data_IF_562592824786
#
_entry.id   IF_562592824786
#
_cell.length_a   1.000
_cell.length_b   1.000
_cell.length_c   1.000
_cell.angle_alpha   90.00
_cell.angle_beta   90.00
_cell.angle_gamma   90.00
#
_symmetry.space_group_name_H-M   'P 1'
#
loop_
_entity.id
_entity.type
_entity.pdbx_description
1 polymer ?
#
# COMPACT_ATOMS: atom_id res chain seq x y z
N UNK A 1 26.27 9.81 7.83
CA UNK A 1 24.93 10.46 6.62
C UNK A 1 23.79 10.67 6.94
N UNK A 2 22.96 11.68 6.87
CA UNK A 2 21.17 11.17 7.13
C UNK A 2 20.63 10.21 6.54
N UNK A 3 20.02 9.14 6.76
CA UNK A 3 19.48 8.62 6.12
C UNK A 3 18.13 9.22 5.30
N UNK A 4 17.87 9.30 3.53
CA UNK A 4 16.55 9.82 3.26
C UNK A 4 15.11 8.99 4.12
N UNK A 5 14.21 9.97 4.49
CA UNK A 5 12.70 10.01 4.76
C UNK A 5 11.67 9.30 3.76
N UNK A 6 11.43 8.07 3.98
CA UNK A 6 9.91 8.01 3.24
C UNK A 6 8.69 7.38 4.19
N UNK A 7 8.34 8.35 3.55
CA UNK A 7 6.63 7.82 3.57
C UNK A 7 6.04 7.09 3.28
N UNK A 8 5.51 6.45 3.78
CA UNK A 8 3.71 5.27 2.71
C UNK A 8 2.72 5.03 3.84
N UNK A 9 1.86 5.53 3.31
CA UNK A 9 0.40 4.89 3.64
C UNK A 9 0.14 3.82 2.73
N UNK A 10 -0.95 2.96 3.63
CA UNK A 10 -1.52 1.98 3.72
C UNK A 10 -3.31 2.13 4.64
N UNK A 11 -4.22 1.69 3.80
CA UNK A 11 -5.57 1.79 3.95
C UNK A 11 -6.82 0.98 4.78
N UNK A 12 -7.00 0.86 5.51
CA UNK A 12 -7.42 -0.75 6.56
C UNK A 12 -8.27 -1.23 5.71
N UNK A 13 -9.07 -1.07 4.23
CA UNK A 13 -9.90 -1.27 4.23
C UNK A 13 -10.46 -2.73 3.40
N UNK A 14 -9.87 -3.68 4.63
CA UNK A 14 -9.97 -5.05 5.00
C UNK A 14 -8.57 -5.69 4.65
N UNK A 15 -8.77 -7.14 4.78
CA UNK A 15 -7.67 -8.19 4.57
C UNK A 15 -6.80 -7.81 3.29
N UNK A 16 -5.10 -7.85 3.30
CA UNK A 16 -4.02 -7.92 2.98
C UNK A 16 -4.32 -8.98 2.54
N UNK A 17 -3.70 -9.15 0.62
CA UNK A 17 -4.10 -10.31 0.08
C UNK A 17 -2.39 -9.73 -0.36
N UNK A 18 -2.05 -11.17 -1.31
CA UNK A 18 -0.63 -11.83 -1.93
C UNK A 18 -0.37 -10.33 -2.90
N UNK A 19 -1.38 -9.99 -3.40
CA UNK A 19 -1.08 -8.73 -4.32
C UNK A 19 -0.26 -7.56 -3.54
N UNK A 20 -0.49 -7.24 -2.70
CA UNK A 20 -0.63 -6.10 -1.15
C UNK A 20 0.98 -6.49 -0.72
N UNK A 21 0.99 -7.45 -0.38
CA UNK A 21 2.37 -8.05 0.47
C UNK A 21 3.31 -8.19 -1.07
N UNK A 22 3.58 -8.66 -2.01
CA UNK A 22 4.92 -8.51 -3.22
C UNK A 22 4.48 -7.54 -3.79
N UNK A 23 3.28 -6.33 -3.87
CA UNK A 23 3.64 -5.16 -4.92
C UNK A 23 4.34 -3.80 -3.72
N UNK A 24 4.14 -3.97 -2.39
CA UNK A 24 4.29 -3.11 -1.67
C UNK A 24 5.26 -3.25 -0.28
N UNK A 25 4.52 -4.48 0.72
CA UNK A 25 5.12 -4.63 2.02
C UNK A 25 6.04 -5.51 2.24
N UNK A 26 6.44 -6.37 1.19
CA UNK A 26 8.10 -6.71 0.78
C UNK A 26 8.91 -5.86 1.29
N UNK A 27 8.20 -4.73 0.02
CA UNK A 27 9.96 -3.96 -0.56
C UNK A 27 10.01 -3.01 0.71
N UNK A 28 8.49 -2.73 1.88
CA UNK A 28 8.92 -1.78 2.48
C UNK A 28 9.70 -2.51 4.01
N UNK A 29 9.62 -4.08 3.86
CA UNK A 29 10.43 -4.77 4.98
C UNK A 29 11.66 -4.82 4.88
N UNK A 30 12.06 -5.00 3.25
CA UNK A 30 13.60 -4.54 2.74
C UNK A 30 14.34 -3.04 2.57
N UNK A 31 13.63 -2.01 2.78
CA UNK A 31 14.05 -0.95 2.52
C UNK A 31 14.42 -0.39 4.14
N UNK A 32 13.90 -1.09 5.64
CA UNK A 32 13.70 -0.49 6.77
C UNK A 32 15.25 -0.54 6.73
N UNK A 33 16.18 -0.69 6.29
CA UNK A 33 17.94 -0.59 6.73
C UNK A 33 18.31 0.72 5.90
N UNK A 34 17.78 0.73 4.54
CA UNK A 34 18.73 1.97 3.90
C UNK A 34 17.88 3.57 4.01
N UNK A 35 16.58 3.29 4.48
CA UNK A 35 15.78 4.60 4.83
C UNK A 35 15.30 4.51 6.28
N UNK A 36 15.21 6.07 6.26
CA UNK A 36 14.49 6.39 7.41
C UNK A 36 12.64 6.15 7.60
N UNK A 37 12.04 5.16 7.40
CA UNK A 37 10.67 4.77 6.99
C UNK A 37 9.47 5.32 8.52
N UNK A 38 8.40 5.56 7.94
CA UNK A 38 6.96 5.96 8.21
C UNK A 38 6.33 5.47 7.46
N UNK A 39 5.88 4.37 8.06
CA UNK A 39 4.80 3.57 7.70
C UNK A 39 3.64 4.19 8.35
N UNK A 40 2.33 4.68 7.32
CA UNK A 40 1.07 5.07 8.15
C UNK A 40 -0.03 4.23 7.67
N UNK A 41 -0.63 3.66 9.41
CA UNK A 41 -2.15 3.46 8.63
C UNK A 41 -3.26 4.74 8.49
N UNK A 42 -3.34 4.74 7.06
CA UNK A 42 -4.21 6.48 6.62
C UNK A 42 -5.64 5.91 6.74
N UNK A 43 -6.63 5.72 8.20
CA UNK A 43 -7.80 5.52 8.10
C UNK A 43 -8.88 6.23 7.96
N UNK A 44 -7.91 7.76 7.88
CA UNK A 44 -9.02 8.80 7.43
C UNK A 44 -9.38 8.99 6.34
N UNK A 45 -8.31 8.48 5.25
CA UNK A 45 -8.86 8.04 3.98
C UNK A 45 -9.97 7.47 3.79
N UNK A 46 -9.79 6.00 4.78
CA UNK A 46 -11.23 4.76 4.41
C UNK A 46 -11.97 5.64 4.60
N UNK A 47 -12.36 6.69 5.39
CA UNK A 47 -13.83 7.46 5.73
C UNK A 47 -14.40 8.21 4.29
N UNK A 48 -13.67 8.23 3.50
CA UNK A 48 -14.15 8.70 2.18
C UNK A 48 -15.26 8.07 1.49
N UNK A 49 -15.24 6.89 1.75
CA UNK A 49 -16.63 6.07 1.50
C UNK A 49 -17.23 5.67 2.38
N UNK A 50 -18.12 5.04 2.09
CA UNK A 50 -19.33 4.82 3.24
C UNK A 50 -18.56 3.55 4.25
N UNK A 51 -18.06 3.34 5.47
CA UNK A 51 -17.45 2.07 5.69
C UNK A 51 -18.32 2.54 7.30
N UNK A 52 -18.80 1.00 7.86
CA UNK A 52 -18.89 1.14 9.16
C UNK A 52 -17.68 1.03 9.96
N UNK A 53 -18.41 1.64 11.21
CA UNK A 53 -17.15 2.26 12.27
C UNK A 53 -16.27 1.06 12.87
N UNK A 54 -16.88 0.17 12.72
CA UNK A 54 -16.68 -1.38 14.30
C UNK A 54 -15.66 -1.94 13.26
N UNK A 55 -15.77 -2.03 11.66
CA UNK A 55 -15.92 -2.69 10.94
C UNK A 55 -14.05 -1.93 10.54
N UNK A 56 -14.26 -0.63 10.48
CA UNK A 56 -13.11 0.31 10.00
C UNK A 56 -11.86 0.07 11.30
N UNK A 57 -12.33 0.18 12.89
CA UNK A 57 -11.35 0.08 14.02
C UNK A 57 -10.62 -0.98 13.93
N UNK A 58 -11.35 -2.62 13.83
CA UNK A 58 -11.01 -3.40 13.94
C UNK A 58 -9.74 -3.67 12.71
N UNK A 59 -9.91 -3.33 11.39
CA UNK A 59 -9.48 -3.41 10.23
C UNK A 59 -7.82 -2.65 11.07
N UNK A 60 -8.52 -1.81 11.44
CA UNK A 60 -6.78 -0.47 11.85
C UNK A 60 -6.05 -1.26 12.45
N UNK A 61 -6.30 -2.01 13.40
CA UNK A 61 -5.55 -2.89 14.50
C UNK A 61 -5.35 -4.16 13.66
N UNK A 62 -6.09 -4.66 13.06
CA UNK A 62 -5.51 -6.01 12.58
C UNK A 62 -4.54 -5.55 11.15
N UNK A 63 -4.29 -4.80 10.33
CA UNK A 63 -3.87 -4.24 9.78
C UNK A 63 -2.41 -3.97 10.07
N UNK A 64 -2.24 -3.36 11.26
CA UNK A 64 -0.91 -3.10 12.18
C UNK A 64 -0.28 -4.14 12.48
N UNK A 65 -1.36 -5.16 13.25
CA UNK A 65 -0.58 -6.70 13.61
C UNK A 65 -0.20 -7.27 12.48
N UNK A 66 -0.67 -7.13 10.86
CA UNK A 66 -0.24 -7.69 10.04
C UNK A 66 0.90 -6.84 9.87
N UNK A 67 0.80 -6.38 9.59
CA UNK A 67 2.61 -5.15 9.17
C UNK A 67 3.58 -5.83 9.79
N UNK A 68 3.40 -6.07 11.22
CA UNK A 68 4.28 -6.24 12.55
C UNK A 68 4.87 -7.95 12.22
N UNK A 69 3.39 -8.75 11.16
CA UNK A 69 4.33 -9.87 11.48
C UNK A 69 4.83 -10.29 9.91
N UNK A 70 4.28 -9.25 9.09
CA UNK A 70 5.32 -9.22 7.59
C UNK A 70 6.94 -8.83 7.76
N UNK A 71 7.16 -8.49 8.99
CA UNK A 71 8.41 -8.05 9.05
C UNK A 71 8.59 -6.35 9.51
N UNK A 72 7.43 -5.58 9.20
CA UNK A 72 7.72 -4.31 9.64
C UNK A 72 8.63 -4.59 11.28
N UNK A 73 9.50 -3.38 11.15
CA UNK A 73 10.39 -3.33 12.72
C UNK A 73 10.35 -1.82 13.39
N UNK A 74 9.09 -2.03 14.30
CA UNK A 74 9.02 -0.70 15.09
C UNK A 74 10.33 -0.15 15.74
N UNK A 75 11.43 -0.91 15.87
CA UNK A 75 12.71 0.19 16.35
C UNK A 75 12.98 0.66 15.55
N UNK A 76 12.84 -0.21 14.20
CA UNK A 76 13.85 0.95 13.16
C UNK A 76 13.16 2.15 12.34
N UNK A 77 11.82 1.80 12.08
CA UNK A 77 11.15 2.35 11.43
C UNK A 77 9.76 3.51 12.39
N UNK A 78 9.12 4.60 11.80
CA UNK A 78 8.05 4.63 12.66
C UNK A 78 6.54 3.92 12.18
N UNK A 79 5.89 3.62 12.80
CA UNK A 79 4.65 3.12 12.53
C UNK A 79 3.40 3.50 13.21
N UNK A 80 2.47 4.19 12.72
CA UNK A 80 1.07 5.14 13.64
C UNK A 80 -0.17 4.74 12.36
N UNK A 81 -1.29 5.61 13.18
CA UNK A 81 -2.22 5.84 12.68
C UNK A 81 -2.30 6.80 12.32
N UNK A 82 -3.00 7.16 11.22
CA UNK A 82 -3.00 8.63 10.92
C UNK A 82 -4.00 9.62 11.46
N UNK A 83 -4.93 9.24 12.44
CA UNK A 83 -5.99 10.07 12.70
C UNK A 83 -5.27 9.85 14.25
N UNK A 84 -4.35 9.13 15.02
CA UNK A 84 -3.92 9.86 16.07
C UNK A 84 -2.61 11.17 16.04
N UNK A 85 -2.54 11.50 14.94
CA UNK A 85 -1.77 12.65 14.61
C UNK A 85 -2.71 14.02 14.36
N UNK A 86 -3.10 14.65 14.80
CA UNK A 86 -3.94 15.59 14.22
C UNK A 86 -3.65 17.21 13.06
N UNK A 87 -2.09 17.06 13.37
CA UNK A 87 -1.80 17.86 12.53
C UNK A 87 -1.79 17.58 10.85
N UNK A 88 -2.68 16.09 10.44
CA UNK A 88 -2.94 15.80 8.65
C UNK A 88 -3.53 16.66 8.41
N UNK A 89 -5.20 16.53 9.08
CA UNK A 89 -6.17 17.42 8.50
C UNK A 89 -6.15 18.48 8.53
N UNK A 90 -5.10 19.17 9.98
CA UNK A 90 -4.80 20.23 9.91
C UNK A 90 -4.02 21.14 8.80
N UNK A 91 -3.21 20.04 8.46
CA UNK A 91 -2.48 21.12 7.35
C UNK A 91 -2.78 20.98 5.91
N UNK A 92 -3.95 19.82 5.77
CA UNK A 92 -4.86 19.74 4.53
C UNK A 92 -5.80 20.54 4.47
N UNK A 93 -6.39 21.13 5.83
CA UNK A 93 -6.95 22.94 5.08
C UNK A 93 -5.93 23.77 4.76
N UNK A 94 -4.62 24.12 5.20
CA UNK A 94 -3.79 24.86 4.48
C UNK A 94 -3.36 24.84 3.05
N UNK A 95 -3.37 23.88 2.50
CA UNK A 95 -2.66 23.02 1.77
C UNK A 95 -4.18 23.54 0.88
N UNK A 96 -5.40 23.12 1.34
CA UNK A 96 -7.13 23.38 0.31
C UNK A 96 -6.85 24.78 -0.26
N UNK A 97 -6.59 25.47 0.43
CA UNK A 97 -6.34 27.14 0.17
C UNK A 97 -5.30 27.05 -0.49
N UNK A 98 -4.62 26.44 -1.30
CA UNK A 98 -3.54 26.68 -2.11
C UNK A 98 -3.90 25.73 -3.89
N UNK A 99 -4.89 25.25 -3.28
CA UNK A 99 -4.94 24.51 -4.69
C UNK A 99 -6.28 25.01 -5.51
N UNK A 100 -5.97 25.00 -6.58
CA UNK A 100 -7.11 25.71 -7.50
C UNK A 100 -8.94 24.33 -7.59
N UNK A 101 -9.71 24.63 -7.86
CA UNK A 101 -10.56 23.68 -8.19
C UNK A 101 -10.66 22.91 -9.59
N UNK A 102 -10.29 24.08 -9.81
CA UNK A 102 -9.92 23.26 -11.75
C UNK A 102 -8.54 21.94 -11.89
N UNK A 103 -7.47 22.09 -10.91
CA UNK A 103 -6.94 20.89 -10.68
C UNK A 103 -7.09 19.63 -9.67
N UNK A 104 -7.82 19.89 -9.09
CA UNK A 104 -8.88 18.72 -8.25
C UNK A 104 -9.68 18.28 -9.06
N UNK A 105 -10.32 19.00 -9.79
CA UNK A 105 -11.29 18.28 -11.35
C UNK A 105 -10.53 17.27 -11.90
N UNK A 106 -9.37 17.75 -12.41
CA UNK A 106 -8.34 17.07 -13.46
C UNK A 106 -8.10 15.52 -12.66
N UNK A 107 -8.23 15.04 -11.32
CA UNK A 107 -7.72 13.87 -10.76
C UNK A 107 -8.69 13.18 -11.29
N UNK A 108 -7.95 11.69 -12.05
CA UNK A 108 -8.39 10.61 -12.97
C UNK A 108 -9.07 9.93 -11.56
N UNK A 109 -8.60 9.62 -10.48
CA UNK A 109 -9.11 8.64 -9.74
C UNK A 109 -10.75 8.85 -9.11
N UNK A 110 -10.78 10.57 -8.87
CA UNK A 110 -11.77 11.23 -8.26
C UNK A 110 -12.80 10.38 -9.16
N UNK A 111 -12.70 10.88 -10.80
CA UNK A 111 -13.86 10.57 -11.61
C UNK A 111 -14.15 9.14 -11.61
N UNK A 112 -12.75 8.39 -11.73
CA UNK A 112 -13.20 6.62 -11.66
C UNK A 112 -14.15 6.31 -10.83
N UNK A 113 -13.70 7.12 -9.00
CA UNK A 113 -14.16 6.57 -8.01
C UNK A 113 -15.74 7.15 -7.89
N UNK A 114 -15.66 7.95 -8.48
CA UNK A 114 -17.57 8.59 -8.62
C UNK A 114 -18.15 8.05 -9.57
N UNK A 115 -17.50 7.62 -10.43
CA UNK A 115 -18.39 6.47 -11.28
C UNK A 115 -18.74 5.55 -10.96
N UNK A 116 -17.92 4.65 -10.20
CA UNK A 116 -18.35 3.17 -9.55
C UNK A 116 -19.62 3.56 -8.40
N UNK A 117 -19.55 4.45 -7.50
CA UNK A 117 -20.32 4.79 -6.35
C UNK A 117 -20.93 6.43 -6.46
N UNK A 118 -21.51 6.26 -7.55
CA UNK A 118 -22.54 7.88 -7.44
C UNK A 118 -23.27 8.18 -6.46
N UNK A 119 -23.50 7.64 -5.80
CA UNK A 119 -24.54 7.59 -4.87
C UNK A 119 -23.93 7.75 -3.52
N UNK A 120 -22.40 8.19 -3.34
CA UNK A 120 -21.51 8.28 -2.35
C UNK A 120 -20.26 9.11 -2.34
N UNK A 121 -20.35 9.91 -3.64
CA UNK A 121 -19.55 11.08 -3.69
C UNK A 121 -19.88 12.26 -2.72
N UNK A 122 -18.83 12.75 -1.89
CA UNK A 122 -18.75 13.73 -0.98
C UNK A 122 -17.36 14.00 -1.21
N UNK A 123 -17.57 15.65 -0.38
CA UNK A 123 -16.19 16.33 -0.07
C UNK A 123 -15.02 15.61 0.21
N UNK A 124 -14.94 14.75 0.67
CA UNK A 124 -13.70 13.90 1.07
C UNK A 124 -13.12 13.34 0.40
N UNK A 125 -14.00 12.52 -0.86
CA UNK A 125 -13.57 12.09 -1.62
C UNK A 125 -13.23 13.05 -2.66
N UNK A 126 -13.61 14.41 -3.21
CA UNK A 126 -12.79 15.13 -3.74
C UNK A 126 -11.54 15.33 -3.36
N UNK A 127 -11.49 15.53 -2.09
CA UNK A 127 -10.39 16.75 -1.40
C UNK A 127 -9.15 15.47 -0.89
N UNK A 128 -9.28 14.31 -0.81
CA UNK A 128 -8.83 13.40 -0.39
C UNK A 128 -7.14 13.30 -0.98
N UNK A 129 -6.84 13.85 -2.18
CA UNK A 129 -5.46 14.17 -2.91
C UNK A 129 -4.75 15.08 -2.17
N UNK A 130 -5.36 16.18 -1.33
CA UNK A 130 -4.74 17.17 -0.73
C UNK A 130 -4.46 16.31 0.99
N UNK A 131 -5.26 15.61 0.93
CA UNK A 131 -4.99 15.33 2.61
C UNK A 131 -3.87 13.71 2.37
N UNK A 132 -3.72 13.38 1.87
CA UNK A 132 -2.34 12.57 1.10
C UNK A 132 -1.01 13.69 0.76
N UNK A 133 -1.42 14.78 -0.08
CA UNK A 133 -0.24 15.86 -0.06
C UNK A 133 0.37 16.51 1.47
N UNK A 134 -0.66 16.11 2.68
CA UNK A 134 -0.20 16.55 3.75
C UNK A 134 0.52 15.66 4.88
N UNK A 135 -0.20 14.27 4.49
CA UNK A 135 0.47 13.12 4.95
C UNK A 135 1.67 12.78 4.78
N UNK A 136 2.23 13.38 3.43
CA UNK A 136 3.71 13.56 2.54
C UNK A 136 4.60 14.32 3.32
N UNK A 137 4.06 15.48 3.06
CA UNK A 137 4.67 17.20 3.20
C UNK A 137 4.91 17.64 4.89
N UNK A 138 4.02 17.09 6.01
CA UNK A 138 4.10 17.26 6.79
C UNK A 138 5.53 16.45 7.85
N UNK A 139 6.19 15.01 7.00
CA UNK A 139 7.01 14.39 7.99
C UNK A 139 8.48 15.30 6.62
N UNK A 140 8.07 15.74 5.78
CA UNK A 140 9.16 16.32 5.12
C UNK A 140 10.06 15.09 4.16
N UNK A 141 9.15 14.51 3.72
CA UNK A 141 9.79 13.12 3.00
C UNK A 141 10.24 13.47 1.92
N UNK A 142 11.26 12.71 1.40
CA UNK A 142 12.56 12.71 0.85
C UNK A 142 11.68 12.19 -0.48
N UNK A 143 11.65 10.99 -0.44
CA UNK A 143 10.71 10.04 -1.02
C UNK A 143 9.84 9.14 -0.87
N UNK A 144 8.81 8.90 -1.50
CA UNK A 144 7.93 8.33 -1.60
C UNK A 144 7.18 7.14 -2.77
N UNK A 145 7.28 6.20 -2.19
CA UNK A 145 6.97 4.84 -2.75
C UNK A 145 5.65 4.45 -3.68
N UNK A 146 5.16 4.58 -4.69
CA UNK A 146 3.93 4.92 -5.76
C UNK A 146 3.91 3.90 -6.93
N UNK A 147 2.63 3.20 -7.01
CA UNK A 147 2.67 3.07 -8.29
C UNK A 147 2.13 3.65 -9.08
N UNK A 148 1.84 3.14 -9.92
CA UNK A 148 1.50 4.22 -11.43
C UNK A 148 0.42 4.81 -11.27
N UNK A 149 -0.94 4.04 -10.64
CA UNK A 149 -2.35 4.71 -10.05
C UNK A 149 -2.16 6.17 -9.04
N UNK A 150 -1.05 6.49 -8.12
CA UNK A 150 -0.56 7.23 -7.54
C UNK A 150 0.28 7.96 -8.19
N UNK A 151 1.15 8.44 -9.18
CA UNK A 151 1.84 9.25 -9.45
C UNK A 151 1.13 10.59 -9.89
N UNK A 152 0.03 10.79 -10.26
CA UNK A 152 -0.79 12.08 -10.28
C UNK A 152 -0.74 12.74 -9.15
N UNK A 153 -1.30 11.69 -7.78
CA UNK A 153 -1.20 12.31 -6.73
C UNK A 153 0.26 12.80 -6.06
N UNK A 154 1.16 12.12 -6.28
CA UNK A 154 2.50 12.67 -6.44
C UNK A 154 2.91 14.10 -6.89
N UNK A 155 2.60 14.07 -8.20
CA UNK A 155 2.94 14.94 -8.72
C UNK A 155 2.11 16.61 -8.35
N UNK A 156 0.82 16.25 -7.94
CA UNK A 156 0.01 17.30 -6.87
C UNK A 156 1.23 17.71 -5.88
N UNK A 157 1.12 16.60 -5.24
CA UNK A 157 1.94 17.12 -3.79
C UNK A 157 3.05 18.23 -3.73
N UNK A 158 3.95 17.51 -5.42
CA UNK A 158 5.39 18.22 -5.94
C UNK A 158 4.91 19.83 -5.74
N UNK A 159 3.71 20.11 -6.95
CA UNK A 159 3.30 21.01 -7.15
C UNK A 159 2.52 22.01 -6.07
N UNK A 160 2.55 21.08 -4.98
CA UNK A 160 1.99 22.26 -3.85
C UNK A 160 2.91 22.39 -3.20
N UNK A 161 3.61 21.59 -2.85
CA UNK A 161 5.00 22.15 -2.02
C UNK A 161 5.80 23.04 -2.62
N UNK A 162 6.20 22.85 -3.93
CA UNK A 162 7.23 24.36 -4.69
C UNK A 162 6.09 25.64 -4.75
N UNK A 163 4.66 25.22 -5.00
CA UNK A 163 4.00 26.57 -4.74
C UNK A 163 4.01 27.45 -4.05
N UNK A 164 3.88 26.44 -3.09
CA UNK A 164 3.88 26.82 -1.08
C UNK A 164 5.56 27.79 -0.99
N UNK A 165 6.49 26.85 -1.07
CA UNK A 165 7.87 27.12 -0.91
C UNK A 165 7.89 28.65 -1.75
N UNK A 166 7.39 29.10 -3.15
CA UNK A 166 7.79 30.16 -3.62
C UNK A 166 6.81 31.36 -3.53
N UNK A 167 5.54 30.77 -2.94
CA UNK A 167 4.96 31.76 -2.38
C UNK A 167 4.72 32.70 -0.64
N UNK A 168 5.04 31.42 -0.04
CA UNK A 168 5.25 31.85 1.31
C UNK A 168 6.79 31.82 1.93
N UNK A 169 7.68 30.84 1.21
CA UNK A 169 8.62 30.94 1.70
C UNK A 169 8.92 29.22 2.50
N UNK A 170 10.39 28.97 1.93
CA UNK A 170 10.88 27.66 2.03
C UNK A 170 10.39 27.27 3.68
N UNK A 171 8.74 26.29 3.01
CA UNK A 171 8.50 25.32 4.24
C UNK A 171 8.46 23.13 3.99
N UNK A 172 8.01 22.98 2.80
CA UNK A 172 8.76 21.91 2.42
C UNK A 172 9.32 21.16 1.62
N UNK A 173 10.08 19.75 1.70
CA UNK A 173 10.52 19.30 1.13
C UNK A 173 9.66 18.96 -0.30
N UNK A 174 10.35 19.05 -1.70
CA UNK A 174 9.95 18.42 -2.66
C UNK A 174 9.95 16.79 -2.73
N UNK A 175 9.03 16.26 -2.50
CA UNK A 175 9.56 14.63 -2.95
C UNK A 175 9.35 14.26 -3.96
N UNK A 176 10.79 12.93 -3.82
CA UNK A 176 10.65 12.50 -4.91
C UNK A 176 9.98 10.83 -5.28
N UNK A 177 9.16 10.31 -6.35
CA UNK A 177 8.87 9.07 -6.53
C UNK A 177 10.01 8.10 -6.30
N UNK A 178 10.06 7.00 -4.75
CA UNK A 178 10.58 5.81 -4.73
C UNK A 178 10.18 5.11 -5.99
N UNK A 179 10.95 4.58 -7.01
CA UNK A 179 10.16 3.72 -8.32
C UNK A 179 10.71 2.63 -7.67
N UNK A 180 10.00 1.67 -7.07
CA UNK A 180 9.98 0.35 -6.51
C UNK A 180 10.71 -0.63 -7.47
N UNK A 181 11.86 -1.37 -7.91
CA UNK A 181 12.07 -2.41 -8.85
C UNK A 181 10.85 -2.87 -8.73
N UNK A 182 10.52 -2.81 -9.78
CA UNK A 182 9.42 -3.69 -10.67
C UNK A 182 9.00 -4.12 -9.84
N UNK A 183 7.43 -3.22 -8.93
CA UNK A 183 6.74 -4.07 -7.99
C UNK A 183 5.71 -5.11 -8.90
N UNK A 184 5.59 -5.82 -8.52
CA UNK A 184 4.69 -7.01 -8.91
C UNK A 184 3.56 -6.54 -8.99
N UNK A 185 3.01 -6.38 -10.71
CA UNK A 185 1.35 -6.34 -10.78
C UNK A 185 1.10 -8.32 -10.60
N UNK A 186 0.63 -8.37 -9.23
CA UNK A 186 -0.25 -9.81 -9.38
C UNK A 186 -1.60 -9.43 -9.48
N UNK A 187 -2.20 -10.13 -10.27
CA UNK A 187 -3.51 -10.29 -11.19
C UNK A 187 -4.48 -11.09 -10.74
N UNK A 188 -5.61 -11.07 -10.62
CA UNK A 188 -6.42 -11.90 -10.07
C UNK A 188 -6.11 -13.23 -10.84
N UNK A 189 -6.59 -14.23 -9.58
CA UNK A 189 -6.03 -15.69 -10.27
C UNK A 189 -7.94 -16.73 -10.95
N UNK A 190 -8.65 -15.69 -11.36
CA UNK A 190 -9.34 -16.07 -11.62
C UNK A 190 -10.12 -15.24 -12.92
N UNK A 191 -9.47 -14.02 -13.02
CA UNK A 191 -9.31 -13.06 -13.91
C UNK A 191 -8.26 -12.25 -13.95
N UNK A 192 -7.15 -12.86 -14.61
CA UNK A 192 -6.07 -12.26 -14.81
C UNK A 192 -5.46 -10.81 -15.50
N UNK A 193 -6.90 -10.52 -16.15
CA UNK A 193 -7.17 -8.91 -16.93
C UNK A 193 -6.72 -8.05 -15.85
N UNK A 194 -7.98 -8.21 -14.81
CA UNK A 194 -8.32 -7.60 -13.46
C UNK A 194 -6.89 -7.67 -12.31
N UNK A 195 -6.62 -6.63 -11.81
CA UNK A 195 -5.42 -6.63 -10.45
C UNK A 195 -6.22 -7.09 -9.71
N UNK A 196 -5.38 -7.82 -8.71
CA UNK A 196 -5.50 -8.92 -7.52
C UNK A 196 -6.42 -7.55 -6.78
N UNK A 197 -7.26 -8.04 -6.17
CA UNK A 197 -8.04 -6.63 -5.25
C UNK A 197 -9.10 -7.11 -4.06
N UNK A 198 -9.42 -6.91 -3.12
CA UNK A 198 -10.21 -7.21 -1.87
C UNK A 198 -11.54 -7.26 -2.35
N UNK A 199 -11.95 -6.13 -3.62
CA UNK A 199 -13.54 -5.90 -3.43
C UNK A 199 -13.80 -6.24 -5.05
N UNK A 200 -12.93 -7.49 -5.87
CA UNK A 200 -13.53 -8.00 -6.32
C UNK A 200 -14.74 -9.56 -6.64
N UNK A 201 -15.75 -9.68 -6.68
CA UNK A 201 -16.55 -10.56 -6.73
C UNK A 201 -16.63 -12.09 -5.99
N UNK A 202 -15.56 -12.66 -7.23
CA UNK A 202 -15.08 -13.89 -7.04
C UNK A 202 -14.99 -14.44 -5.52
N UNK A 203 -14.82 -15.39 -5.41
CA UNK A 203 -14.33 -15.95 -4.31
C UNK A 203 -12.95 -16.37 -4.53
N UNK A 204 -12.37 -16.40 -5.57
CA UNK A 204 -11.18 -17.65 -5.89
C UNK A 204 -10.26 -16.33 -6.68
N UNK A 205 -10.88 -15.17 -6.44
CA UNK A 205 -9.40 -13.60 -7.19
C UNK A 205 -8.51 -13.48 -6.52
N UNK A 206 -8.60 -13.38 -4.89
CA UNK A 206 -7.36 -12.90 -4.27
C UNK A 206 -7.02 -14.44 -3.28
N UNK A 207 -5.55 -14.50 -3.09
CA UNK A 207 -4.92 -14.89 -1.90
C UNK A 207 -4.90 -14.19 -0.42
N UNK A 208 -5.41 -14.37 0.33
CA UNK A 208 -5.15 -13.21 1.80
C UNK A 208 -4.10 -14.06 2.01
N UNK A 209 -3.32 -13.14 3.10
CA UNK A 209 -1.90 -13.58 3.86
C UNK A 209 -2.46 -14.70 5.11
N UNK A 210 -3.74 -14.22 5.42
CA UNK A 210 -4.34 -15.31 6.52
C UNK A 210 -4.98 -16.28 6.23
N UNK A 211 -4.79 -16.76 4.65
CA UNK A 211 -6.20 -17.92 3.93
C UNK A 211 -5.49 -18.89 4.72
N UNK A 212 -6.24 -19.96 4.91
CA UNK A 212 -6.03 -21.52 5.83
C UNK A 212 -5.70 -22.06 4.57
N UNK A 213 -4.62 -23.29 4.39
CA UNK A 213 -3.62 -23.95 3.68
C UNK A 213 -4.54 -24.52 2.67
N UNK A 214 -5.64 -25.05 3.17
CA UNK A 214 -6.65 -25.64 2.08
C UNK A 214 -7.22 -24.91 1.02
N UNK A 215 -7.14 -23.69 1.43
CA UNK A 215 -8.15 -22.19 0.90
C UNK A 215 -7.33 -21.99 -0.04
N UNK A 216 -5.68 -21.89 0.27
CA UNK A 216 -4.84 -21.18 -0.74
C UNK A 216 -4.66 -22.51 -1.69
N UNK A 217 -4.96 -23.90 -1.85
CA UNK A 217 -4.03 -24.92 -2.46
C UNK A 217 -5.90 -24.72 -3.13
N UNK A 218 -7.28 -24.81 -2.96
CA UNK A 218 -8.53 -25.07 -3.68
C UNK A 218 -8.56 -23.32 -4.80
N UNK A 219 -7.70 -22.17 -4.00
CA UNK A 219 -7.92 -20.74 -4.78
C UNK A 219 -6.65 -21.26 -5.81
N UNK A 220 -5.69 -21.65 -5.89
CA UNK A 220 -4.65 -21.76 -6.93
C UNK A 220 -5.19 -22.98 -8.13
N UNK A 221 -5.25 -24.23 -7.62
CA UNK A 221 -6.28 -24.95 -8.25
C UNK A 221 -7.35 -24.61 -9.50
N UNK A 222 -7.48 -23.69 -8.82
CA UNK A 222 -8.86 -22.79 -9.97
C UNK A 222 -8.77 -21.68 -10.34
N UNK A 223 -7.30 -21.46 -10.23
CA UNK A 223 -6.82 -20.25 -10.89
C UNK A 223 -6.72 -20.41 -12.59
N UNK A 224 -7.15 -19.43 -13.26
CA UNK A 224 -7.54 -19.32 -14.59
C UNK A 224 -5.76 -19.52 -15.34
N UNK A 225 -6.00 -20.46 -16.80
CA UNK A 225 -4.96 -20.95 -16.97
C UNK A 225 -5.64 -21.46 -18.39
N UNK A 226 -4.75 -20.94 -19.54
CA UNK A 226 -5.18 -21.25 -21.34
C UNK A 226 -4.82 -22.86 -21.06
N UNK A 227 -4.69 -23.48 -22.76
CA UNK A 227 -5.08 -24.29 -23.06
C UNK A 227 -3.80 -25.46 -23.35
N UNK A 228 -2.82 -24.78 -23.75
CA UNK A 228 -1.37 -25.21 -24.12
C UNK A 228 -0.51 -26.18 -23.64
N UNK A 229 -0.96 -25.83 -22.40
CA UNK A 229 -0.59 -27.44 -21.30
C UNK A 229 1.20 -26.79 -21.10
N UNK A 230 1.95 -25.94 -21.77
CA UNK A 230 3.32 -25.54 -21.82
C UNK A 230 3.49 -24.35 -20.71
N UNK A 231 4.52 -24.77 -19.61
CA UNK A 231 4.90 -23.60 -18.49
C UNK A 231 6.70 -23.01 -19.18
N UNK A 232 5.53 -21.44 -19.31
CA UNK A 232 7.03 -20.68 -19.97
C UNK A 232 6.34 -19.07 -20.00
N UNK A 233 7.17 -18.41 -19.78
CA UNK A 233 7.21 -16.71 -19.20
C UNK A 233 6.78 -16.24 -20.43
N UNK A 234 5.27 -15.93 -20.85
CA UNK A 234 4.97 -15.38 -22.06
C UNK A 234 3.90 -14.79 -21.49
N UNK A 235 3.84 -13.08 -21.51
CA UNK A 235 2.56 -12.08 -21.25
C UNK A 235 1.70 -11.79 -21.77
N UNK A 236 2.02 -13.11 -23.35
CA UNK A 236 0.76 -13.04 -24.10
C UNK A 236 -0.31 -13.48 -23.50
N UNK A 237 0.05 -14.77 -22.47
CA UNK A 237 -0.41 -15.99 -21.66
C UNK A 237 -0.75 -16.09 -20.36
N UNK A 238 -1.87 -14.86 -20.36
CA UNK A 238 -1.82 -13.68 -18.97
C UNK A 238 -2.29 -14.55 -17.79
N UNK A 239 -3.05 -16.00 -18.01
CA UNK A 239 -3.14 -16.68 -16.72
C UNK A 239 -1.64 -16.92 -15.88
N UNK A 240 -1.18 -18.18 -16.70
CA UNK A 240 -0.12 -19.09 -16.62
C UNK A 240 1.15 -17.61 -16.47
N UNK A 241 0.91 -16.68 -16.94
CA UNK A 241 2.24 -15.60 -17.05
C UNK A 241 1.83 -15.10 -15.45
N UNK A 242 0.71 -14.69 -15.23
CA UNK A 242 0.16 -14.55 -13.64
C UNK A 242 0.87 -15.16 -12.71
N UNK A 243 0.61 -16.82 -12.33
CA UNK A 243 1.07 -17.59 -11.61
C UNK A 243 2.34 -18.01 -11.71
N UNK A 244 3.20 -18.00 -12.63
CA UNK A 244 4.54 -17.49 -12.70
C UNK A 244 5.30 -16.40 -12.01
N UNK A 245 4.51 -15.36 -12.45
CA UNK A 245 5.04 -14.35 -12.02
C UNK A 245 4.73 -14.30 -9.75
N UNK A 246 4.17 -15.20 -9.57
CA UNK A 246 3.91 -15.17 -8.01
C UNK A 246 4.83 -16.05 -7.91
N UNK A 247 4.80 -17.14 -8.40
CA UNK A 247 5.83 -18.51 -8.01
C UNK A 247 7.67 -17.70 -8.25
N UNK A 248 8.21 -17.29 -8.92
CA UNK A 248 9.40 -16.15 -8.97
C UNK A 248 9.66 -15.44 -7.79
N UNK A 249 8.17 -14.27 -7.69
CA UNK A 249 8.66 -13.32 -6.56
C UNK A 249 8.32 -14.32 -5.25
N UNK A 250 7.72 -15.26 -5.02
CA UNK A 250 7.92 -16.32 -3.37
C UNK A 250 9.36 -16.57 -3.45
N UNK A 251 10.01 -17.42 -4.50
CA UNK A 251 10.92 -18.37 -4.30
C UNK A 251 12.28 -18.12 -5.03
N UNK A 252 12.15 -16.36 -5.06
CA UNK A 252 13.39 -15.86 -5.46
C UNK A 252 14.24 -16.59 -6.58
N UNK A 253 13.84 -17.27 -7.19
CA UNK A 253 14.15 -18.15 -8.36
C UNK A 253 13.97 -17.22 -10.14
N UNK A 254 15.06 -17.20 -11.36
CA UNK A 254 14.83 -17.02 -12.45
C UNK A 254 14.03 -17.31 -13.29
N UNK A 255 13.08 -17.13 -14.18
CA UNK A 255 12.62 -17.43 -14.90
C UNK A 255 13.04 -18.43 -15.49
N UNK A 256 14.51 -19.13 -15.85
CA UNK A 256 14.68 -19.62 -16.70
C UNK A 256 14.98 -20.70 -16.24
N UNK A 257 14.84 -20.80 -14.72
CA UNK A 257 15.63 -21.91 -13.80
C UNK A 257 13.49 -22.71 -13.30
N UNK A 258 12.87 -21.73 -13.06
CA UNK A 258 11.69 -22.19 -12.83
C UNK A 258 11.11 -23.00 -14.02
N UNK A 259 11.35 -22.28 -15.24
CA UNK A 259 10.97 -23.24 -17.08
C UNK A 259 11.30 -24.52 -17.01
N UNK A 260 12.65 -24.80 -16.28
CA UNK A 260 13.81 -25.98 -16.94
C UNK A 260 13.22 -26.74 -15.58
N UNK A 261 12.81 -26.42 -14.28
CA UNK A 261 12.12 -26.69 -13.35
C UNK A 261 10.63 -27.94 -13.91
N UNK A 262 10.18 -26.66 -14.56
CA UNK A 262 8.36 -27.88 -15.16
C UNK A 262 8.93 -28.02 -16.73
N UNK A 263 9.90 -28.00 -16.95
CA UNK A 263 9.91 -28.52 -18.28
C UNK A 263 9.37 -30.21 -18.21
N UNK A 264 8.65 -30.37 -19.34
CA UNK A 264 7.56 -31.82 -19.28
C UNK A 264 6.85 -31.90 -18.46
N UNK A 265 6.09 -30.91 -17.39
CA UNK A 265 4.79 -30.87 -16.37
C UNK A 265 4.01 -29.95 -16.86
N UNK A 266 2.87 -30.91 -16.34
CA UNK A 266 1.32 -30.49 -16.76
C UNK A 266 0.92 -29.00 -15.90
N UNK A 267 0.30 -28.11 -15.81
CA UNK A 267 -0.89 -27.16 -15.40
C UNK A 267 -1.02 -27.60 -13.65
N UNK A 268 -1.01 -28.75 -13.93
CA UNK A 268 -1.57 -29.73 -12.21
C UNK A 268 -0.46 -29.85 -11.51
N UNK A 269 0.64 -30.25 -11.70
CA UNK A 269 2.15 -30.29 -10.84
C UNK A 269 2.34 -28.75 -10.26
N UNK A 270 2.29 -27.99 -11.77
CA UNK A 270 3.21 -26.80 -11.53
C UNK A 270 2.14 -25.88 -10.43
N UNK A 271 0.53 -26.11 -10.41
CA UNK A 271 -0.32 -25.05 -9.47
C UNK A 271 -0.21 -26.30 -8.27
N UNK A 272 0.26 -27.42 -8.02
CA UNK A 272 0.27 -27.86 -6.69
C UNK A 272 2.00 -27.57 -5.95
N UNK A 273 2.64 -27.29 -7.04
CA UNK A 273 4.21 -26.52 -6.20
C UNK A 273 4.20 -25.44 -5.95
N UNK A 274 2.84 -24.69 -6.53
CA UNK A 274 2.93 -22.96 -6.73
C UNK A 274 2.04 -22.80 -5.28
N UNK A 275 1.01 -23.92 -4.96
CA UNK A 275 0.54 -23.53 -3.87
C UNK A 275 1.49 -23.79 -2.42
N UNK A 276 2.23 -25.03 -2.27
CA UNK A 276 3.42 -25.38 -1.63
C UNK A 276 4.39 -24.14 -1.18
N UNK A 277 4.80 -23.21 -2.02
CA UNK A 277 5.48 -22.10 -2.51
C UNK A 277 4.59 -21.16 -1.42
N UNK A 278 3.83 -20.96 -2.21
CA UNK A 278 3.03 -19.87 -1.28
C UNK A 278 2.56 -20.20 0.32
N UNK A 279 2.49 -21.45 0.79
CA UNK A 279 2.16 -21.96 2.12
C UNK A 279 2.88 -21.31 2.67
N UNK A 280 3.91 -22.38 2.36
CA UNK A 280 5.76 -21.57 3.20
C UNK A 280 5.99 -20.54 3.05
N UNK A 281 5.43 -19.67 2.10
CA UNK A 281 6.10 -18.06 2.54
C UNK A 281 4.98 -16.95 3.40
N UNK A 282 3.63 -17.63 3.35
CA UNK A 282 2.88 -17.25 4.33
C UNK A 282 2.74 -17.75 6.08
N UNK A 283 3.58 -19.36 6.04
CA UNK A 283 3.04 -19.54 7.29
C UNK A 283 4.15 -18.58 8.28
N UNK A 284 5.36 -18.37 7.73
CA UNK A 284 6.02 -17.47 9.04
C UNK A 284 5.38 -16.63 9.38
N UNK A 285 4.37 -15.58 8.57
CA UNK A 285 3.23 -14.52 8.78
C UNK A 285 2.16 -14.44 9.65
N UNK A 286 2.28 -15.84 9.14
CA UNK A 286 0.95 -16.17 9.98
C UNK A 286 0.72 -16.87 11.35
N UNK A 287 2.14 -17.60 11.87
CA UNK A 287 2.86 -17.63 13.09
C UNK A 287 2.94 -16.78 13.97
N UNK A 288 3.35 -15.55 13.24
CA UNK A 288 4.09 -14.47 14.04
C UNK A 288 3.22 -13.39 14.51
N UNK A 289 1.59 -13.76 13.37
CA UNK A 289 0.72 -13.06 13.53
C UNK A 289 -0.07 -13.71 14.64
N UNK A 290 -0.11 -14.85 15.08
CA UNK A 290 -0.52 -15.46 15.76
C UNK A 290 0.08 -15.42 17.55
N UNK A 291 1.06 -14.79 17.24
CA UNK A 291 2.31 -14.45 18.72
C UNK A 291 1.99 -13.13 19.04
N UNK A 292 1.56 -11.94 18.20
CA UNK A 292 1.56 -10.61 18.83
C UNK A 292 0.35 -10.59 19.44
N UNK A 293 0.26 -9.54 20.65
CA UNK A 293 -0.69 -9.63 21.28
C UNK A 293 -1.33 -7.86 20.86
N UNK A 294 -2.49 -7.42 21.35
CA UNK A 294 -3.02 -6.67 21.20
C UNK A 294 -2.67 -5.03 21.79
N UNK A 295 -2.39 -5.52 23.19
CA UNK A 295 -1.49 -4.81 23.96
C UNK A 295 0.36 -4.34 23.65
N UNK A 296 0.95 -5.30 22.86
CA UNK A 296 1.99 -4.97 22.12
C UNK A 296 1.63 -3.83 20.97
N UNK A 297 0.67 -4.14 20.33
CA UNK A 297 0.44 -3.19 19.20
C UNK A 297 0.06 -1.91 19.27
N UNK A 298 -0.67 -1.76 20.59
CA UNK A 298 -1.28 -0.48 21.26
C UNK A 298 0.11 0.40 22.00
N UNK A 299 0.96 -0.44 22.27
CA UNK A 299 2.45 0.16 22.34
C UNK A 299 3.50 0.50 21.95
N UNK A 300 3.35 -0.06 20.45
CA UNK A 300 3.82 0.23 19.03
C UNK A 300 3.54 1.27 18.81
N UNK A 301 1.71 1.53 18.58
CA UNK A 301 1.54 2.36 18.03
C UNK A 301 1.36 3.73 18.94
N UNK A 302 1.49 3.81 20.09
CA UNK A 302 1.81 4.72 20.67
C UNK A 302 3.28 5.85 20.66
N UNK A 303 4.07 4.49 20.63
CA UNK A 303 5.61 5.14 20.22
C UNK A 303 5.99 5.67 18.76
N UNK A 304 5.05 4.94 17.86
CA UNK A 304 4.82 5.56 16.66
C UNK A 304 4.59 7.11 16.51
N UNK A 305 3.52 7.23 17.32
CA UNK A 305 3.12 9.09 17.59
C UNK A 305 3.90 9.40 18.02
N UNK A 306 4.65 8.98 18.96
CA UNK A 306 5.53 9.56 19.87
C UNK A 306 6.48 10.27 18.80
N UNK A 307 6.96 9.23 17.91
CA UNK A 307 8.24 9.95 16.37
C UNK A 307 7.44 10.83 15.53
N UNK A 308 6.10 10.31 15.20
CA UNK A 308 5.38 11.30 14.07
C UNK A 308 5.12 12.73 15.00
N UNK A 309 4.38 11.99 15.57
CA UNK A 309 3.91 13.93 16.26
C UNK A 309 4.81 15.49 16.31
N UNK A 310 5.98 14.73 16.86
CA UNK A 310 6.63 16.06 16.94
C UNK A 310 7.29 16.81 15.41
N UNK A 311 7.24 15.36 14.56
CA UNK A 311 7.79 15.79 13.58
C UNK A 311 6.62 16.81 12.57
N UNK A 312 5.42 16.17 12.67
CA UNK A 312 4.04 16.94 11.70
C UNK A 312 3.87 17.91 12.27
N UNK A 313 4.00 17.91 13.93
CA UNK A 313 3.76 19.75 14.39
C UNK A 313 4.70 20.76 14.26
N UNK A 314 6.20 20.48 13.39
CA UNK A 314 6.97 21.26 13.95
C UNK A 314 6.95 21.85 12.52
N UNK A 315 6.60 21.12 11.49
CA UNK A 315 6.15 21.61 9.89
C UNK A 315 5.20 22.33 9.67
N UNK A 316 3.69 21.80 10.62
CA UNK A 316 2.68 22.35 10.81
C UNK A 316 2.55 24.01 11.29
N UNK A 317 3.47 24.25 12.43
CA UNK A 317 3.68 24.95 12.80
C UNK A 317 4.20 26.33 12.20
N UNK A 318 5.59 25.83 11.41
CA UNK A 318 6.32 26.38 10.05
C UNK A 318 5.64 26.77 9.09
N UNK A 319 4.52 26.22 8.76
CA UNK A 319 3.24 26.51 7.72
C UNK A 319 2.54 27.84 8.12
N UNK A 320 2.45 27.44 9.52
CA UNK A 320 1.03 28.48 10.16
C UNK A 320 1.80 29.95 10.29
N UNK A 321 2.79 29.63 10.75
CA UNK A 321 3.86 31.33 11.10
C UNK A 321 3.93 31.79 9.43
N UNK A 322 4.23 31.20 8.13
CA UNK A 322 4.46 32.07 7.07
C UNK A 322 3.63 31.76 6.56
N UNK A 323 2.22 31.71 6.47
CA UNK A 323 0.83 32.19 6.19
C UNK A 323 0.23 33.20 7.08
N UNK A 324 0.86 33.46 8.47
CA UNK A 324 0.15 34.93 8.72
C UNK A 324 -0.77 34.42 10.18
N UNK A 325 -0.66 33.08 10.29
CA UNK A 325 -1.67 32.40 11.14
C UNK A 325 -0.72 32.00 12.62
N UNK A 326 -0.90 32.94 13.04
CA UNK A 326 -0.55 32.80 14.62
C UNK A 326 -0.89 32.18 15.66
#
# INVERSE_FOLDING_TARGET
MHKKRVFSGIQPTGQIHLGNYLGAIKHWVEMQDEYENLFCVVNSHAITLPIDPIFLKSQTYELVKLLLACGINPKQSGLFIQSEVDEHPALAWLLDCQVSMGEMQRMTQFKDKSLKNPKSVNVGLFNYPILMASDILLYQSDLVPVGEDQKQHLELTRNIAEKFNRDFGNCFKVPEPLIAKVGARVMGLDDPKVKMSKSHKGANHAIFLLDEPDIIVKKIKKAATDSMGVIAFDEKREGIFNLLNIYMLLSDESPEKIEERFKNKGYGDFKKELAEVVIQSLKPIQERYKEISDDEVKAILNHGVEKARPLARATYQKAKELMGLV
#
